data_IF_494066888205
#
_entry.id   IF_494066888205
#
_cell.length_a   1.000
_cell.length_b   1.000
_cell.length_c   1.000
_cell.angle_alpha   90.00
_cell.angle_beta   90.00
_cell.angle_gamma   90.00
#
_symmetry.space_group_name_H-M   'P 1'
#
loop_
_entity.id
_entity.type
_entity.pdbx_description
1 polymer ?
#
# COMPACT_ATOMS: atom_id res chain seq x y z
N UNK A 1 19.08 25.31 -18.31
CA UNK A 1 18.71 25.67 -16.55
C UNK A 1 16.86 25.53 -16.77
N UNK A 2 16.65 24.08 -15.69
CA UNK A 2 15.63 23.75 -15.86
C UNK A 2 14.71 24.84 -14.30
N UNK A 3 13.72 25.16 -14.36
CA UNK A 3 13.34 25.78 -13.49
C UNK A 3 12.61 24.72 -13.00
N UNK A 4 12.80 24.32 -11.45
CA UNK A 4 12.14 23.74 -10.61
C UNK A 4 10.72 24.32 -10.91
N UNK A 5 9.74 23.90 -11.50
CA UNK A 5 8.37 24.25 -10.91
C UNK A 5 8.12 23.71 -9.92
N UNK A 6 8.41 24.30 -8.91
CA UNK A 6 8.14 24.42 -7.15
C UNK A 6 6.31 24.07 -7.75
N UNK A 7 5.73 22.79 -7.55
CA UNK A 7 4.00 22.47 -7.47
C UNK A 7 3.69 22.65 -6.32
N UNK A 8 3.53 23.98 -5.89
CA UNK A 8 3.20 24.36 -5.04
C UNK A 8 1.73 24.23 -4.39
N UNK A 9 1.51 22.67 -3.80
CA UNK A 9 -0.38 22.75 -3.13
C UNK A 9 -0.96 23.71 -3.45
N UNK A 10 -2.28 24.12 -3.55
CA UNK A 10 -3.01 24.80 -3.76
C UNK A 10 -3.24 25.25 -1.82
N UNK A 11 -3.89 26.35 -1.58
CA UNK A 11 -4.18 26.30 0.30
C UNK A 11 -5.04 25.02 0.21
N UNK A 12 -6.27 25.14 -0.78
CA UNK A 12 -7.28 23.72 -0.07
C UNK A 12 -6.55 22.24 -0.64
N UNK A 13 -5.99 22.13 -1.25
CA UNK A 13 -5.10 20.51 -1.22
C UNK A 13 -4.23 20.85 0.35
N UNK A 14 -4.06 21.65 0.40
CA UNK A 14 -2.71 21.69 1.87
C UNK A 14 -3.82 21.19 2.93
N UNK A 15 -4.97 21.89 2.98
CA UNK A 15 -6.05 21.82 3.90
C UNK A 15 -6.52 20.01 4.08
N UNK A 16 -6.75 19.81 2.94
CA UNK A 16 -7.53 18.69 2.90
C UNK A 16 -6.19 17.85 3.46
N UNK A 17 -5.00 17.76 3.41
CA UNK A 17 -4.09 16.65 3.44
C UNK A 17 -3.70 16.92 4.70
N UNK A 18 -4.23 18.00 5.59
CA UNK A 18 -4.08 18.60 7.18
C UNK A 18 -5.48 17.34 7.56
N UNK A 19 -6.78 17.89 7.42
CA UNK A 19 -7.93 17.16 7.55
C UNK A 19 -7.62 15.31 7.38
N UNK A 20 -7.48 15.12 6.00
CA UNK A 20 -7.22 13.64 6.25
C UNK A 20 -6.04 13.10 7.47
N UNK A 21 -4.99 13.45 7.24
CA UNK A 21 -3.66 13.30 8.53
C UNK A 21 -4.63 13.34 9.62
N UNK A 22 -5.22 14.39 10.21
CA UNK A 22 -6.01 14.43 11.53
C UNK A 22 -6.98 13.02 12.09
N UNK A 23 -7.75 13.38 10.63
CA UNK A 23 -8.79 11.99 10.39
C UNK A 23 -7.85 10.14 10.89
N UNK A 24 -6.77 10.24 10.07
CA UNK A 24 -6.02 9.24 10.11
C UNK A 24 -5.36 8.79 11.58
N UNK A 25 -5.10 10.11 12.24
CA UNK A 25 -4.79 9.91 13.54
C UNK A 25 -5.52 9.74 14.48
N UNK A 26 -6.81 10.63 14.33
CA UNK A 26 -7.88 10.12 15.38
C UNK A 26 -8.66 8.55 15.24
N UNK A 27 -9.11 8.12 14.10
CA UNK A 27 -8.86 6.78 13.60
C UNK A 27 -7.73 5.50 14.36
N UNK A 28 -6.53 6.03 14.07
CA UNK A 28 -5.41 4.97 15.20
C UNK A 28 -5.29 5.15 16.33
N UNK A 29 -5.48 6.48 16.90
CA UNK A 29 -5.86 6.57 18.67
C UNK A 29 -7.14 5.90 19.12
N UNK A 30 -7.97 5.96 18.36
CA UNK A 30 -9.22 5.22 18.91
C UNK A 30 -9.33 3.14 18.74
N UNK A 31 -8.36 3.07 17.60
CA UNK A 31 -8.30 1.42 17.60
C UNK A 31 -7.19 1.47 18.54
N UNK A 32 -6.14 1.81 19.38
CA UNK A 32 -4.85 1.87 19.64
C UNK A 32 -5.35 1.75 21.03
N UNK A 33 -6.65 2.70 21.41
CA UNK A 33 -7.07 2.88 22.64
C UNK A 33 -8.26 1.43 22.81
N UNK A 34 -9.36 1.32 21.76
CA UNK A 34 -9.78 -0.14 22.09
C UNK A 34 -9.08 -1.13 22.05
N UNK A 35 -8.46 -1.42 21.90
CA UNK A 35 -7.02 -2.63 22.31
C UNK A 35 -6.44 -2.55 23.05
N UNK A 36 -6.34 -1.24 23.82
CA UNK A 36 -5.38 -0.94 25.24
C UNK A 36 -6.84 -1.50 26.38
N UNK A 37 -8.14 -0.82 26.46
CA UNK A 37 -9.16 -1.06 27.10
C UNK A 37 -9.87 -2.46 27.20
N UNK A 38 -10.12 -3.39 26.19
CA UNK A 38 -10.66 -4.65 25.61
C UNK A 38 -9.85 -5.74 25.92
N UNK A 39 -8.42 -5.40 25.63
CA UNK A 39 -7.57 -6.98 25.41
C UNK A 39 -6.34 -6.34 26.25
N UNK A 40 -5.63 -5.51 26.10
CA UNK A 40 -4.39 -5.18 27.13
C UNK A 40 -4.94 -5.30 28.82
N UNK A 41 -5.41 -4.11 29.11
CA UNK A 41 -5.82 -3.81 30.32
C UNK A 41 -6.54 -4.84 31.02
N UNK A 42 -7.55 -5.79 30.88
CA UNK A 42 -8.05 -6.91 31.24
C UNK A 42 -7.03 -8.03 31.21
N UNK A 43 -6.00 -8.49 30.64
CA UNK A 43 -5.02 -9.33 30.69
C UNK A 43 -4.23 -8.92 31.92
N UNK A 44 -3.66 -7.60 32.22
CA UNK A 44 -2.92 -7.15 33.35
C UNK A 44 -3.57 -7.41 34.63
N UNK A 45 -4.71 -7.33 34.56
CA UNK A 45 -5.48 -6.86 35.62
C UNK A 45 -5.94 -8.45 36.23
N UNK A 46 -5.68 -9.32 35.27
CA UNK A 46 -6.06 -10.84 35.44
C UNK A 46 -4.64 -11.26 35.90
N UNK A 47 -3.44 -10.84 35.97
CA UNK A 47 -2.04 -11.22 36.03
C UNK A 47 -1.74 -12.01 35.00
N UNK A 48 -2.03 -12.05 34.29
CA UNK A 48 -1.90 -12.86 32.88
C UNK A 48 -0.69 -11.96 32.02
N UNK A 49 0.37 -11.45 32.96
CA UNK A 49 1.64 -10.54 31.85
C UNK A 49 2.36 -10.90 30.70
N UNK A 50 2.07 -12.49 30.84
CA UNK A 50 2.83 -12.91 29.63
C UNK A 50 1.87 -12.89 28.24
N UNK A 51 0.57 -13.57 28.60
CA UNK A 51 -0.07 -13.06 27.05
C UNK A 51 -0.47 -11.79 27.17
N UNK A 52 -0.58 -10.50 27.85
CA UNK A 52 -0.83 -9.02 27.96
C UNK A 52 0.98 -8.69 26.48
N UNK A 53 2.03 -9.16 27.78
CA UNK A 53 3.38 -9.20 26.46
C UNK A 53 3.81 -10.05 25.28
N UNK A 54 2.61 -10.82 24.76
CA UNK A 54 2.26 -11.34 23.68
C UNK A 54 1.69 -10.55 22.63
N UNK A 55 0.24 -10.44 23.10
CA UNK A 55 -0.43 -9.63 22.34
C UNK A 55 0.24 -8.21 21.72
N UNK A 56 0.80 -7.43 22.90
CA UNK A 56 1.44 -6.12 22.61
C UNK A 56 2.44 -5.68 21.48
N UNK A 57 3.19 -7.12 21.66
CA UNK A 57 3.98 -7.33 20.28
C UNK A 57 3.62 -7.95 18.91
N UNK A 58 1.98 -9.00 19.03
CA UNK A 58 1.39 -9.39 17.64
C UNK A 58 0.86 -7.69 17.69
N UNK A 59 0.16 -7.30 17.79
CA UNK A 59 -0.34 -5.57 17.56
C UNK A 59 0.71 -5.10 16.86
N UNK A 60 1.88 -4.77 17.82
CA UNK A 60 3.13 -3.80 16.56
C UNK A 60 3.34 -4.45 15.14
N UNK A 61 3.63 -5.97 15.42
CA UNK A 61 3.93 -6.50 14.48
C UNK A 61 2.59 -6.59 13.07
N UNK A 62 1.58 -6.61 13.94
CA UNK A 62 0.74 -6.12 12.54
C UNK A 62 0.40 -4.72 12.07
N UNK A 63 0.49 -3.86 12.78
CA UNK A 63 0.74 -2.81 12.31
C UNK A 63 1.89 -2.23 11.73
N UNK A 64 3.18 -3.01 11.97
CA UNK A 64 4.15 -2.75 10.70
C UNK A 64 3.71 -3.49 9.69
N UNK A 65 3.45 -4.79 9.63
CA UNK A 65 2.68 -5.23 8.87
C UNK A 65 1.84 -4.14 7.62
N UNK A 66 0.54 -3.38 8.16
CA UNK A 66 0.17 -2.78 7.69
C UNK A 66 0.62 -1.75 7.03
N UNK A 67 1.75 -1.52 7.69
CA UNK A 67 2.68 -0.06 7.10
C UNK A 67 3.19 -0.83 5.88
N UNK A 68 3.64 -1.67 5.67
CA UNK A 68 4.80 -2.62 4.38
C UNK A 68 3.19 -2.47 3.43
N UNK A 69 2.10 -2.79 3.79
CA UNK A 69 1.19 -2.95 2.67
C UNK A 69 0.43 -1.68 2.30
N UNK A 70 0.15 -0.61 3.16
CA UNK A 70 -0.18 0.41 2.80
C UNK A 70 0.77 1.51 1.85
N UNK A 71 2.33 1.39 2.26
CA UNK A 71 3.36 1.61 1.42
C UNK A 71 3.49 0.51 -0.47
N UNK A 72 3.32 -0.36 -0.40
CA UNK A 72 3.46 -1.07 -1.20
C UNK A 72 2.18 -0.89 -2.09
N UNK A 73 0.64 -0.82 -1.45
CA UNK A 73 -0.12 -0.17 -2.23
C UNK A 73 0.02 1.31 -2.94
N UNK A 74 0.74 2.23 -2.21
CA UNK A 74 1.27 3.51 -3.05
C UNK A 74 2.01 3.48 -4.00
N UNK A 75 3.17 2.19 -3.75
CA UNK A 75 3.99 2.16 -4.92
C UNK A 75 3.34 1.54 -6.11
N UNK A 76 2.32 0.24 -5.91
CA UNK A 76 1.69 -0.15 -7.29
C UNK A 76 0.70 0.89 -7.68
N UNK A 77 -0.14 2.33 -6.90
CA UNK A 77 -0.90 3.45 -7.61
C UNK A 77 0.52 4.02 -8.43
N UNK A 78 1.57 4.67 -8.00
CA UNK A 78 2.30 5.36 -8.36
C UNK A 78 2.99 4.51 -9.66
N UNK A 79 3.29 3.39 -9.56
CA UNK A 79 4.48 2.52 -10.80
C UNK A 79 3.31 2.20 -11.89
N UNK A 80 1.87 2.23 -11.37
CA UNK A 80 1.16 1.75 -12.44
C UNK A 80 0.40 3.22 -13.31
N UNK A 81 0.34 4.34 -12.24
CA UNK A 81 0.51 5.86 -13.68
C UNK A 81 1.25 6.04 -14.46
N UNK A 82 2.65 5.61 -13.95
CA UNK A 82 3.92 5.82 -14.96
C UNK A 82 4.09 5.05 -15.72
N UNK A 83 3.47 3.49 -15.79
CA UNK A 83 3.17 2.31 -16.82
C UNK A 83 2.45 3.30 -18.23
N UNK A 84 1.37 3.74 -17.47
CA UNK A 84 0.11 4.18 -18.20
C UNK A 84 0.68 4.97 -19.59
N UNK A 85 1.31 6.10 -18.61
CA UNK A 85 2.01 7.37 -19.31
C UNK A 85 4.06 6.67 -20.60
N UNK A 86 4.13 4.98 -20.35
CA UNK A 86 5.52 4.85 -21.39
C UNK A 86 4.79 4.98 -22.94
N UNK A 87 5.95 5.27 -23.39
CA UNK A 87 5.88 5.34 -24.71
C UNK A 87 5.28 3.71 -25.69
N UNK A 88 5.86 2.56 -24.60
CA UNK A 88 6.20 1.10 -25.01
C UNK A 88 4.45 0.80 -25.16
N UNK A 89 3.40 1.03 -24.11
CA UNK A 89 2.21 0.82 -23.39
C UNK A 89 1.66 1.34 -24.61
N UNK A 90 1.82 2.68 -24.91
CA UNK A 90 1.13 3.60 -25.94
C UNK A 90 1.35 3.06 -27.46
N UNK A 91 2.08 2.53 -27.61
CA UNK A 91 2.79 1.72 -28.92
C UNK A 91 2.08 0.60 -28.99
N UNK A 92 1.88 -0.52 -28.05
CA UNK A 92 1.47 -1.48 -27.92
C UNK A 92 -0.51 -1.32 -28.25
N UNK A 93 -0.72 -0.20 -27.78
CA UNK A 93 -2.26 -0.09 -27.81
C UNK A 93 -2.62 0.70 -29.12
N UNK A 94 -1.47 1.53 -30.04
CA UNK A 94 -1.80 1.22 -31.35
C UNK A 94 -1.96 0.28 -31.92
N UNK A 95 -0.81 -0.66 -31.82
CA UNK A 95 -0.63 -2.00 -32.34
C UNK A 95 -2.04 -2.89 -32.42
N UNK A 96 -2.52 -3.06 -30.83
CA UNK A 96 -3.93 -3.42 -30.71
C UNK A 96 -5.21 -3.11 -31.29
N UNK A 97 -5.07 -1.57 -31.56
CA UNK A 97 -6.16 -0.86 -31.81
C UNK A 97 -5.82 -1.26 -33.47
N UNK A 98 -4.90 -0.39 -34.38
CA UNK A 98 -4.98 -0.47 -35.52
C UNK A 98 -5.63 -2.03 -36.35
N UNK A 99 -5.97 -3.34 -35.46
CA UNK A 99 -6.53 -4.63 -36.14
C UNK A 99 -5.32 -5.29 -36.63
N UNK A 100 -4.06 -5.17 -36.45
CA UNK A 100 -3.01 -5.86 -37.04
C UNK A 100 -3.47 -7.61 -37.47
N UNK A 101 -2.90 -8.22 -37.63
CA UNK A 101 -2.96 -9.66 -37.48
C UNK A 101 -2.91 -10.36 -36.13
N UNK A 102 -4.00 -11.50 -35.81
CA UNK A 102 -3.85 -12.09 -34.25
C UNK A 102 -2.62 -12.14 -34.02
N UNK A 103 -1.74 -12.32 -34.38
CA UNK A 103 -0.20 -13.25 -34.11
C UNK A 103 0.38 -11.85 -33.25
N UNK A 104 0.10 -10.70 -34.28
CA UNK A 104 1.24 -9.32 -33.18
C UNK A 104 -0.03 -8.96 -32.51
N UNK A 105 -0.69 -8.93 -32.60
CA UNK A 105 -1.75 -8.66 -31.20
C UNK A 105 -1.74 -9.52 -29.82
N UNK A 106 -1.78 -10.97 -30.39
CA UNK A 106 -0.97 -11.54 -29.04
C UNK A 106 0.52 -11.31 -28.54
N UNK A 107 1.61 -10.91 -29.58
CA UNK A 107 2.83 -10.26 -29.13
C UNK A 107 2.70 -9.43 -28.54
N UNK A 108 1.96 -8.55 -28.95
CA UNK A 108 1.71 -7.09 -27.85
C UNK A 108 1.25 -7.13 -26.51
N UNK A 109 0.29 -7.86 -26.76
CA UNK A 109 -0.66 -8.13 -25.29
C UNK A 109 0.82 -8.76 -24.43
N UNK A 110 1.51 -9.75 -25.15
CA UNK A 110 1.91 -10.33 -23.86
C UNK A 110 3.54 -9.31 -23.79
N UNK A 111 3.64 -8.74 -24.31
CA UNK A 111 4.88 -7.44 -23.81
C UNK A 111 4.42 -6.81 -23.19
N UNK A 112 3.01 -6.21 -23.07
CA UNK A 112 2.47 -5.55 -22.16
C UNK A 112 2.22 -6.26 -20.65
N UNK A 113 1.96 -7.41 -20.55
CA UNK A 113 1.80 -8.01 -19.54
C UNK A 113 3.28 -7.87 -18.87
N UNK A 114 4.22 -8.75 -19.48
CA UNK A 114 5.17 -8.69 -18.93
C UNK A 114 5.91 -7.32 -18.35
N UNK A 115 5.63 -6.18 -19.01
CA UNK A 115 5.95 -5.12 -18.94
C UNK A 115 5.21 -4.50 -17.36
N UNK A 116 3.89 -4.79 -17.33
CA UNK A 116 3.41 -4.52 -16.17
C UNK A 116 4.08 -5.29 -14.86
N UNK A 117 4.41 -6.46 -15.21
CA UNK A 117 4.79 -7.65 -13.88
C UNK A 117 5.82 -7.00 -13.48
N UNK A 118 6.88 -6.90 -14.53
CA UNK A 118 8.20 -6.41 -14.14
C UNK A 118 7.92 -5.04 -13.34
N UNK A 119 7.26 -4.29 -13.75
CA UNK A 119 7.04 -3.08 -12.72
C UNK A 119 6.03 -3.23 -11.47
N UNK A 120 5.28 -4.43 -11.48
CA UNK A 120 4.62 -4.55 -9.97
C UNK A 120 5.15 -5.08 -9.55
N UNK A 121 5.98 -5.91 -9.89
CA UNK A 121 6.75 -7.24 -8.44
C UNK A 121 7.35 -6.61 -7.50
N UNK A 122 7.89 -4.91 -7.04
CA UNK A 122 8.01 -4.48 -6.23
C UNK A 122 7.11 -4.16 -5.09
N UNK A 123 6.20 -4.04 -5.60
CA UNK A 123 4.52 -3.17 -5.00
C UNK A 123 4.72 -4.42 -4.43
N UNK A 124 4.17 -5.98 -5.56
CA UNK A 124 3.74 -7.33 -4.87
C UNK A 124 4.43 -7.29 -3.82
N UNK A 125 5.83 -7.18 -3.47
CA UNK A 125 6.81 -7.89 -2.87
C UNK A 125 6.20 -6.66 -1.24
N UNK A 126 6.57 -5.69 -1.46
CA UNK A 126 5.78 -4.79 -0.45
C UNK A 126 4.46 -5.28 0.46
N UNK A 127 3.47 -5.33 -0.99
CA UNK A 127 2.18 -6.15 -0.10
C UNK A 127 2.01 -7.12 0.47
N UNK A 128 2.81 -8.81 -0.19
CA UNK A 128 2.95 -9.65 0.50
C UNK A 128 3.87 -9.75 1.71
N UNK A 129 4.83 -8.75 1.82
CA UNK A 129 5.62 -8.63 3.73
C UNK A 129 4.67 -7.88 4.05
N UNK A 130 3.40 -6.92 3.76
CA UNK A 130 2.57 -6.38 5.07
C UNK A 130 1.46 -7.70 5.30
N UNK A 131 0.93 -8.61 4.76
CA UNK A 131 -0.38 -9.55 4.62
C UNK A 131 0.58 -10.46 5.51
N UNK A 132 1.99 -10.81 5.42
CA UNK A 132 2.54 -11.63 6.12
C UNK A 132 2.89 -11.57 7.23
N UNK A 133 3.54 -10.21 7.73
CA UNK A 133 3.43 -9.63 8.94
C UNK A 133 2.23 -9.49 9.82
N UNK A 134 1.37 -9.15 9.24
CA UNK A 134 -0.50 -9.33 9.66
C UNK A 134 -0.81 -10.62 10.10
N UNK A 135 -0.44 -11.35 9.35
CA UNK A 135 -0.90 -12.98 9.53
C UNK A 135 -0.06 -13.71 10.40
N UNK A 136 1.38 -13.13 10.69
CA UNK A 136 2.01 -13.46 12.00
C UNK A 136 1.87 -12.47 12.87
N UNK A 137 1.45 -11.95 12.79
CA UNK A 137 0.87 -10.72 14.28
C UNK A 137 -0.64 -11.56 14.78
N UNK A 138 -1.20 -11.63 14.52
CA UNK A 138 -2.56 -12.16 14.21
C UNK A 138 -2.81 -13.43 15.29
N UNK A 139 -2.42 -14.38 15.95
CA UNK A 139 -2.67 -15.46 16.88
C UNK A 139 -2.18 -14.68 17.79
N UNK A 140 -1.71 -13.53 17.99
CA UNK A 140 -1.06 -13.24 19.42
C UNK A 140 -2.00 -12.31 19.51
N UNK A 141 -2.95 -11.72 19.33
CA UNK A 141 -3.94 -10.20 19.51
C UNK A 141 -5.21 -11.02 19.32
#
# INVERSE_FOLDING_TARGET
MNEKQENKLTIGERLALWFLAIVLILIFCAILWSYLSDTLIPLIQQGNYLHAAFNLFGFIVMMVGLGFFVYGGFLFLKVSYQALLSPQLKANRERIHANLSRESVKIAKRENLLFLWKTWKPSFLWLGLGILLFALGAPFT
#
